data_IF_404984451746
#
_entry.id   IF_404984451746
#
_cell.length_a   1.000
_cell.length_b   1.000
_cell.length_c   1.000
_cell.angle_alpha   90.00
_cell.angle_beta   90.00
_cell.angle_gamma   90.00
#
_symmetry.space_group_name_H-M   'P 1'
#
loop_
_entity.id
_entity.type
_entity.pdbx_description
1 polymer ?
#
# COMPACT_ATOMS: atom_id res chain seq x y z
N UNK A 1 -12.13 -7.63 25.41
CA UNK A 1 -11.72 -8.86 24.59
C UNK A 1 -11.26 -8.22 23.66
N UNK A 2 -10.73 -8.66 22.69
CA UNK A 2 -10.13 -8.48 20.92
C UNK A 2 -8.51 -6.95 21.09
N UNK A 3 -8.22 -6.83 22.69
CA UNK A 3 -6.90 -5.94 22.27
C UNK A 3 -6.92 -5.12 21.54
N UNK A 4 -5.89 -4.37 20.67
CA UNK A 4 -5.92 -3.88 19.53
C UNK A 4 -7.46 -3.11 19.19
N UNK A 5 -7.97 -4.58 18.65
CA UNK A 5 -9.23 -4.36 17.94
C UNK A 5 -10.53 -4.56 18.61
N UNK A 6 -10.52 -3.84 19.67
CA UNK A 6 -11.47 -3.21 20.44
C UNK A 6 -12.20 -2.19 19.84
N UNK A 7 -13.09 -2.12 19.72
CA UNK A 7 -14.45 -0.78 19.45
C UNK A 7 -14.65 0.44 20.46
N UNK A 8 -14.49 1.31 20.17
CA UNK A 8 -14.76 1.90 21.31
C UNK A 8 -16.22 2.66 20.90
N UNK A 9 -17.13 3.31 21.93
CA UNK A 9 -18.74 3.89 21.99
C UNK A 9 -17.77 5.08 22.57
N UNK A 10 -18.44 6.34 21.87
CA UNK A 10 -18.05 7.40 22.49
C UNK A 10 -19.61 8.39 22.17
N UNK A 11 -20.45 9.00 22.67
CA UNK A 11 -21.60 9.98 22.05
C UNK A 11 -22.40 9.23 21.28
N UNK A 12 -22.79 7.73 21.37
CA UNK A 12 -23.04 6.96 20.08
C UNK A 12 -22.53 6.45 18.81
N UNK A 13 -21.31 7.50 18.75
CA UNK A 13 -20.38 6.80 17.48
C UNK A 13 -19.40 5.81 18.26
N UNK A 14 -19.42 4.87 17.06
CA UNK A 14 -18.39 3.50 17.38
C UNK A 14 -17.21 3.90 16.22
N UNK A 15 -15.88 3.93 16.64
CA UNK A 15 -14.88 3.98 16.18
C UNK A 15 -13.85 2.72 16.75
N UNK A 16 -12.97 2.35 15.89
CA UNK A 16 -11.66 1.29 15.99
C UNK A 16 -10.63 2.26 15.87
N UNK A 17 -9.46 1.80 16.43
CA UNK A 17 -8.45 2.09 17.25
C UNK A 17 -7.28 2.01 16.58
N UNK A 18 -7.77 1.83 14.92
CA UNK A 18 -7.04 1.98 13.34
C UNK A 18 -7.92 1.20 12.03
N UNK A 19 -7.37 1.52 11.20
CA UNK A 19 -8.00 0.84 10.07
C UNK A 19 -8.47 -0.41 9.87
N UNK A 20 -9.03 -1.20 11.06
CA UNK A 20 -9.28 -3.14 11.07
C UNK A 20 -10.31 -3.58 10.18
N UNK A 21 -9.83 -4.13 9.26
CA UNK A 21 -10.31 -4.87 8.37
C UNK A 21 -10.42 -6.72 8.40
N UNK A 22 -11.60 -7.13 8.01
CA UNK A 22 -11.54 -8.80 8.34
C UNK A 22 -10.85 -8.81 6.79
N UNK A 23 -9.60 -9.81 5.89
CA UNK A 23 -9.01 -10.01 5.32
C UNK A 23 -8.54 -11.29 5.15
N UNK A 24 -8.98 -12.27 4.52
CA UNK A 24 -8.76 -13.58 4.48
C UNK A 24 -8.25 -14.41 2.99
N UNK A 25 -7.30 -14.89 2.70
CA UNK A 25 -7.14 -15.60 1.81
C UNK A 25 -8.10 -16.90 1.86
N UNK A 26 -7.48 -17.32 3.33
CA UNK A 26 -8.13 -18.66 3.66
C UNK A 26 -9.62 -19.12 3.10
N UNK A 27 -10.25 -20.00 2.50
CA UNK A 27 -11.78 -19.77 2.26
C UNK A 27 -12.14 -20.18 3.34
N UNK A 28 -12.15 -21.12 3.83
CA UNK A 28 -12.85 -21.73 5.46
C UNK A 28 -12.98 -21.00 6.16
N UNK A 29 -12.00 -19.73 6.52
CA UNK A 29 -11.54 -19.40 7.88
C UNK A 29 -12.70 -18.17 7.49
N UNK A 30 -12.73 -17.76 6.17
CA UNK A 30 -13.96 -16.86 5.71
C UNK A 30 -15.26 -17.56 6.05
N UNK A 31 -15.78 -18.53 5.37
CA UNK A 31 -16.99 -19.45 5.66
C UNK A 31 -17.08 -19.05 7.00
N UNK A 32 -16.40 -19.76 8.21
CA UNK A 32 -16.03 -19.75 9.41
C UNK A 32 -16.84 -18.39 10.17
N UNK A 33 -16.25 -17.51 9.78
CA UNK A 33 -16.64 -15.58 10.32
C UNK A 33 -17.91 -15.22 9.76
N UNK A 34 -18.38 -15.79 8.48
CA UNK A 34 -19.37 -15.19 8.16
C UNK A 34 -20.34 -16.33 8.68
N UNK A 35 -20.29 -17.28 8.77
CA UNK A 35 -21.17 -18.52 9.68
C UNK A 35 -21.79 -17.69 10.92
N UNK A 36 -20.81 -17.34 11.70
CA UNK A 36 -20.52 -16.71 13.36
C UNK A 36 -21.26 -15.08 13.06
N UNK A 37 -21.13 -14.49 12.09
CA UNK A 37 -21.45 -13.09 12.25
C UNK A 37 -23.09 -12.81 11.42
N UNK A 38 -23.26 -14.39 10.28
CA UNK A 38 -24.43 -13.45 9.64
C UNK A 38 -24.68 -12.56 9.04
N UNK A 39 -25.98 -11.80 9.35
CA UNK A 39 -26.05 -10.54 8.85
C UNK A 39 -25.64 -9.25 9.38
N UNK A 40 -24.70 -9.37 10.60
CA UNK A 40 -24.02 -8.43 11.31
C UNK A 40 -22.46 -7.53 10.57
N UNK A 41 -22.37 -9.14 9.44
CA UNK A 41 -21.12 -8.87 8.77
C UNK A 41 -21.11 -7.88 7.31
N UNK A 42 -20.92 -6.90 7.43
CA UNK A 42 -21.07 -6.57 5.93
C UNK A 42 -19.81 -6.14 4.76
N UNK A 43 -19.74 -6.42 3.69
CA UNK A 43 -18.84 -6.60 2.44
C UNK A 43 -18.98 -5.32 2.12
N UNK A 44 -17.64 -4.54 1.79
CA UNK A 44 -17.58 -3.18 1.63
C UNK A 44 -15.89 -2.95 0.21
N UNK A 45 -16.43 -2.78 -0.44
CA UNK A 45 -14.62 -2.43 -1.64
C UNK A 45 -13.97 -1.18 -0.91
N UNK A 46 -12.79 -1.61 -0.96
CA UNK A 46 -11.52 -0.37 -0.67
C UNK A 46 -11.77 0.70 -1.88
N UNK A 47 -11.91 1.74 -1.08
CA UNK A 47 -11.60 2.47 -1.77
C UNK A 47 -10.41 3.82 -1.07
N UNK A 48 -9.32 3.63 -1.53
CA UNK A 48 -7.90 4.44 -1.14
C UNK A 48 -7.24 5.29 -2.25
N UNK A 49 -6.94 6.47 -1.37
CA UNK A 49 -6.44 7.68 -2.59
C UNK A 49 -5.34 7.71 -1.69
N UNK A 50 -4.04 8.55 -2.19
CA UNK A 50 -3.26 9.61 -2.03
C UNK A 50 -3.50 10.67 -2.54
N UNK A 51 -3.47 11.80 -1.78
CA UNK A 51 -3.27 13.09 -1.84
C UNK A 51 -1.97 13.72 -1.69
N UNK A 52 -1.73 14.06 -3.08
CA UNK A 52 -0.18 15.08 -3.21
C UNK A 52 0.12 16.00 -3.98
N UNK A 53 0.27 17.05 -3.28
CA UNK A 53 0.23 18.72 -3.73
C UNK A 53 -1.08 18.87 -4.77
N UNK A 54 -1.95 18.68 -3.97
CA UNK A 54 -3.59 18.96 -4.37
C UNK A 54 -4.36 17.94 -5.45
N UNK A 55 -3.23 17.00 -5.90
CA UNK A 55 -3.55 16.20 -6.57
C UNK A 55 -4.27 14.98 -6.32
N UNK A 56 -4.84 13.90 -6.60
CA UNK A 56 -5.63 13.13 -5.74
C UNK A 56 -4.81 11.60 -6.81
N UNK A 57 -4.30 10.77 -6.00
CA UNK A 57 -3.99 9.72 -6.89
C UNK A 57 -4.46 7.88 -6.11
N UNK A 58 -4.85 7.49 -7.21
CA UNK A 58 -5.58 5.99 -7.03
C UNK A 58 -4.42 5.00 -5.81
N UNK A 59 -4.74 4.28 -5.11
CA UNK A 59 -4.05 3.44 -4.32
C UNK A 59 -4.41 2.12 -4.56
N UNK A 60 -3.92 1.26 -4.84
CA UNK A 60 -2.09 1.58 -5.26
C UNK A 60 -2.00 2.08 -6.94
N UNK A 61 -0.64 3.16 -5.82
CA UNK A 61 -0.25 4.22 -6.81
C UNK A 61 0.51 3.40 -8.56
N UNK A 62 -0.17 3.78 -9.75
CA UNK A 62 -0.44 3.63 -10.97
C UNK A 62 0.32 4.20 -11.47
N UNK A 63 1.39 3.28 -12.68
CA UNK A 63 1.97 4.59 -13.03
C UNK A 63 1.54 5.21 -14.47
N UNK A 64 0.32 4.75 -14.88
CA UNK A 64 -0.38 6.19 -16.00
C UNK A 64 -1.06 6.85 -14.72
N UNK A 65 -1.33 6.79 -13.41
CA UNK A 65 -1.92 7.98 -12.58
C UNK A 65 -0.86 8.93 -12.77
N UNK A 66 0.76 8.74 -12.16
CA UNK A 66 1.69 9.56 -12.44
C UNK A 66 2.25 10.21 -13.20
N UNK A 67 2.14 9.18 -14.41
CA UNK A 67 2.33 10.01 -15.73
C UNK A 67 1.18 10.70 -16.38
N UNK A 68 -0.07 10.92 -16.32
CA UNK A 68 -0.87 11.53 -16.17
C UNK A 68 -1.37 13.01 -15.61
N UNK A 69 -1.07 12.89 -14.11
CA UNK A 69 -1.36 13.87 -13.07
C UNK A 69 0.04 14.50 -12.55
N UNK A 70 1.38 14.07 -13.21
CA UNK A 70 2.33 14.81 -12.79
C UNK A 70 2.74 15.69 -14.22
N UNK A 71 3.20 16.84 -14.21
CA UNK A 71 3.27 17.45 -15.22
C UNK A 71 4.85 16.91 -15.69
N UNK A 72 4.42 17.28 -16.71
CA UNK A 72 6.19 16.44 -18.17
C UNK A 72 7.63 16.78 -17.60
N UNK A 73 7.68 17.78 -16.96
CA UNK A 73 8.96 18.04 -16.37
C UNK A 73 9.25 16.99 -15.52
N UNK A 74 7.91 16.85 -14.49
CA UNK A 74 8.31 15.63 -13.26
C UNK A 74 8.55 14.48 -14.08
N UNK A 75 7.80 14.34 -14.98
CA UNK A 75 7.53 13.10 -15.71
C UNK A 75 9.13 12.52 -16.02
N UNK A 76 9.49 13.78 -16.93
CA UNK A 76 11.21 13.35 -17.57
C UNK A 76 11.71 13.35 -16.18
N UNK A 77 12.04 14.02 -15.47
CA UNK A 77 13.18 13.83 -14.07
C UNK A 77 12.95 12.56 -13.41
N UNK A 78 11.62 11.90 -13.22
CA UNK A 78 10.96 11.11 -12.55
C UNK A 78 12.43 9.72 -13.79
N UNK A 79 11.81 9.94 -14.85
CA UNK A 79 12.30 8.92 -16.17
C UNK A 79 13.44 8.93 -15.93
N UNK A 80 14.68 10.07 -15.98
CA UNK A 80 16.24 10.42 -15.83
C UNK A 80 16.82 9.56 -14.66
N UNK A 81 16.33 10.10 -13.61
CA UNK A 81 16.38 9.77 -12.08
C UNK A 81 16.13 8.31 -12.44
N UNK A 82 15.67 7.47 -13.24
CA UNK A 82 14.98 5.93 -13.21
C UNK A 82 16.06 4.86 -14.03
N UNK A 83 16.35 5.67 -14.92
CA UNK A 83 17.03 5.21 -15.88
C UNK A 83 18.60 5.53 -15.48
N UNK A 84 19.52 6.20 -14.36
CA UNK A 84 20.61 6.77 -13.97
C UNK A 84 20.54 5.73 -12.65
N UNK A 85 19.36 5.25 -11.49
CA UNK A 85 19.72 4.62 -11.14
C UNK A 85 19.57 3.12 -11.14
N UNK A 86 18.82 2.25 -12.57
CA UNK A 86 19.13 1.53 -13.12
C UNK A 86 20.50 1.13 -13.65
N UNK A 87 21.23 1.88 -14.49
CA UNK A 87 22.78 1.62 -14.90
C UNK A 87 23.69 1.82 -13.25
N UNK A 88 23.18 2.70 -12.70
CA UNK A 88 24.25 2.48 -11.16
C UNK A 88 24.23 1.25 -10.75
N UNK A 89 22.72 0.49 -10.96
CA UNK A 89 23.14 -0.54 -10.03
C UNK A 89 23.43 -1.48 -10.23
N UNK A 90 23.50 -1.97 -11.59
CA UNK A 90 24.05 -2.87 -12.76
C UNK A 90 25.69 -2.55 -12.21
N UNK A 91 26.02 -1.67 -12.60
CA UNK A 91 27.11 -1.25 -12.66
C UNK A 91 28.61 -1.67 -11.42
N UNK A 92 27.87 -0.62 -10.52
CA UNK A 92 28.79 -0.73 -9.59
C UNK A 92 27.97 -1.32 -8.48
N UNK A 93 27.37 -2.91 -8.43
CA UNK A 93 26.49 -3.38 -7.58
C UNK A 93 26.52 -2.77 -6.43
N UNK A 94 25.22 -1.76 -6.24
CA UNK A 94 25.12 -1.23 -4.94
C UNK A 94 24.00 -2.02 -4.44
N UNK A 95 24.59 -2.13 -3.28
CA UNK A 95 23.65 -2.52 -1.47
C UNK A 95 22.71 -2.23 -1.46
N UNK A 96 21.50 -2.45 -1.18
CA UNK A 96 20.29 -1.94 -0.34
C UNK A 96 20.98 -2.50 1.35
N UNK A 97 20.99 -1.64 1.75
CA UNK A 97 21.22 -1.06 3.38
C UNK A 97 19.76 -0.71 4.06
N UNK A 98 19.13 0.43 3.24
CA UNK A 98 17.86 0.91 3.96
C UNK A 98 16.92 0.70 2.88
N UNK A 99 15.73 1.25 3.65
CA UNK A 99 14.43 1.75 2.65
C UNK A 99 14.26 2.24 1.59
N UNK A 100 15.18 3.89 1.69
CA UNK A 100 15.63 4.73 1.06
C UNK A 100 16.52 3.89 0.05
N UNK A 101 17.68 3.20 0.02
CA UNK A 101 18.45 2.84 -0.84
C UNK A 101 17.51 1.59 -1.84
N UNK A 102 17.29 1.07 -0.74
CA UNK A 102 16.35 0.09 -1.97
C UNK A 102 15.20 0.65 -2.88
N UNK A 103 14.96 1.54 -2.38
CA UNK A 103 13.78 2.58 -3.15
C UNK A 103 14.75 2.97 -4.40
N UNK A 104 15.39 3.69 -3.63
CA UNK A 104 16.26 4.73 -4.77
C UNK A 104 16.79 3.98 -5.78
N UNK A 105 17.47 2.67 -5.68
CA UNK A 105 18.32 1.82 -6.56
C UNK A 105 17.53 1.15 -7.48
N UNK A 106 16.02 1.28 -7.28
CA UNK A 106 14.62 0.50 -7.82
C UNK A 106 13.64 1.83 -8.72
N UNK A 107 13.47 2.92 -8.55
CA UNK A 107 12.86 3.56 -8.69
C UNK A 107 13.00 4.73 -9.05
N UNK A 108 14.05 5.09 -8.33
CA UNK A 108 15.52 6.91 -8.84
C UNK A 108 14.97 7.45 -7.71
N UNK A 109 15.91 8.60 -7.81
CA UNK A 109 15.96 9.67 -6.75
C UNK A 109 14.64 10.37 -6.55
N UNK A 110 14.17 10.75 -7.82
CA UNK A 110 12.61 11.78 -7.98
C UNK A 110 11.64 10.85 -7.25
N UNK A 111 11.25 10.06 -7.37
CA UNK A 111 9.77 8.80 -7.31
C UNK A 111 10.16 8.91 -6.03
N UNK A 112 11.48 8.31 -4.93
CA UNK A 112 11.62 8.71 -3.51
C UNK A 112 11.17 9.58 -2.90
N UNK A 113 11.91 11.00 -3.40
CA UNK A 113 11.68 12.18 -2.57
C UNK A 113 9.92 12.50 -2.93
N UNK A 114 9.43 12.14 -3.83
CA UNK A 114 8.09 12.25 -4.13
C UNK A 114 6.81 12.07 -3.75
N UNK A 115 7.31 10.21 -3.34
CA UNK A 115 6.54 9.79 -2.56
C UNK A 115 6.64 8.83 -1.57
N UNK A 116 7.71 7.95 -2.19
CA UNK A 116 8.04 6.98 -0.78
C UNK A 116 8.94 7.49 0.69
N UNK A 117 9.85 8.46 -0.09
CA UNK A 117 10.57 9.00 1.27
C UNK A 117 9.40 9.90 2.46
N UNK A 118 8.81 11.05 1.78
CA UNK A 118 7.66 11.89 2.96
C UNK A 118 6.92 10.95 3.52
N UNK A 119 6.27 9.84 2.42
CA UNK A 119 5.07 8.67 2.97
C UNK A 119 5.78 8.17 4.36
N UNK A 120 6.77 7.60 3.73
CA UNK A 120 6.96 6.32 4.84
C UNK A 120 8.05 6.85 6.33
N UNK A 121 8.65 8.46 6.25
CA UNK A 121 9.02 9.52 7.51
C UNK A 121 7.65 9.55 8.06
N UNK A 122 6.71 9.80 7.40
CA UNK A 122 5.28 10.61 8.15
C UNK A 122 4.52 9.18 8.66
N UNK A 123 4.75 8.25 7.93
CA UNK A 123 4.11 6.88 8.81
C UNK A 123 5.18 6.24 9.81
N UNK A 124 6.21 6.56 10.00
CA UNK A 124 7.57 5.92 10.90
C UNK A 124 7.37 6.96 11.95
N UNK A 125 7.43 8.49 11.75
CA UNK A 125 8.07 8.84 12.49
C UNK A 125 9.46 9.14 12.56
N UNK A 126 10.12 8.25 11.78
CA UNK A 126 11.94 8.12 11.51
C UNK A 126 12.44 8.25 10.14
N UNK A 127 13.53 8.51 9.98
CA UNK A 127 14.37 8.62 8.60
C UNK A 127 14.33 7.23 8.05
N UNK A 128 13.75 7.56 6.86
CA UNK A 128 13.85 6.12 5.41
C UNK A 128 15.07 4.93 5.72
N UNK A 129 15.88 5.94 6.03
CA UNK A 129 17.36 5.82 6.11
C UNK A 129 18.12 4.42 7.47
N UNK A 130 16.81 4.78 7.95
CA UNK A 130 16.82 3.77 9.59
C UNK A 130 16.02 2.49 9.10
N UNK A 131 14.52 2.54 8.24
CA UNK A 131 14.36 1.46 7.84
C UNK A 131 15.18 0.36 7.17
N UNK A 132 14.88 -0.90 7.91
CA UNK A 132 15.57 -2.38 7.18
C UNK A 132 14.61 -2.16 5.61
N UNK A 133 15.44 -3.10 4.51
CA UNK A 133 15.61 -3.27 3.29
C UNK A 133 14.02 -4.37 3.11
N UNK A 134 13.98 -5.34 4.42
CA UNK A 134 12.78 -6.36 4.12
C UNK A 134 11.61 -5.72 4.47
N UNK A 135 11.17 -4.61 5.24
CA UNK A 135 10.28 -3.89 5.23
C UNK A 135 9.67 -3.38 3.71
N UNK A 136 10.46 -3.00 3.12
CA UNK A 136 9.98 -2.61 1.60
C UNK A 136 10.13 -3.39 0.59
N UNK A 137 10.57 -4.24 0.97
CA UNK A 137 10.32 -5.64 0.05
C UNK A 137 8.99 -6.46 0.17
N UNK A 138 8.66 -6.82 1.41
CA UNK A 138 7.52 -7.33 1.59
C UNK A 138 6.14 -6.28 1.74
N UNK A 139 6.39 -4.57 1.58
CA UNK A 139 5.00 -3.66 1.24
C UNK A 139 5.47 -3.76 -0.79
N UNK A 140 6.46 -3.38 -1.04
CA UNK A 140 6.82 -2.68 -2.78
C UNK A 140 7.01 -4.29 -3.28
N UNK A 141 6.60 -5.43 -2.74
CA UNK A 141 7.83 -6.29 -3.56
C UNK A 141 6.77 -6.61 -4.96
N UNK A 142 6.00 -5.49 -5.37
CA UNK A 142 5.61 -5.82 -6.71
C UNK A 142 5.94 -4.71 -7.93
N UNK A 143 6.53 -3.73 -7.98
CA UNK A 143 6.29 -2.40 -8.56
C UNK A 143 8.02 -3.11 -9.93
N UNK A 144 8.15 -4.51 -10.10
CA UNK A 144 8.97 -4.27 -11.19
C UNK A 144 8.97 -3.13 -12.53
N UNK A 145 9.97 -2.84 -12.93
CA UNK A 145 9.32 -1.88 -14.13
C UNK A 145 8.65 -2.57 -14.96
N UNK A 146 9.54 -3.72 -15.53
CA UNK A 146 9.14 -4.75 -16.47
C UNK A 146 7.80 -4.84 -16.22
N UNK A 147 7.30 -5.56 -15.08
CA UNK A 147 6.08 -5.68 -14.77
C UNK A 147 4.90 -4.50 -14.86
N UNK A 148 5.15 -3.02 -14.74
CA UNK A 148 4.49 -1.74 -14.83
C UNK A 148 4.28 -1.74 -16.17
N UNK A 149 5.69 -1.52 -17.04
CA UNK A 149 5.89 -1.50 -19.01
C UNK A 149 4.75 -2.70 -19.49
N UNK A 150 5.17 -3.78 -18.61
CA UNK A 150 4.27 -4.53 -19.54
C UNK A 150 2.87 -4.56 -19.05
N UNK A 151 1.96 -4.01 -18.03
CA UNK A 151 0.96 -3.51 -17.55
C UNK A 151 0.45 -2.14 -18.38
N UNK A 152 1.59 -1.54 -18.92
CA UNK A 152 0.98 -0.15 -19.58
C UNK A 152 0.72 -0.65 -20.97
N UNK A 153 1.39 -1.54 -21.44
CA UNK A 153 0.88 -1.99 -22.73
C UNK A 153 -0.12 -3.27 -22.30
N UNK A 154 -0.55 -3.20 -21.62
CA UNK A 154 -2.00 -4.70 -21.65
C UNK A 154 -1.85 -5.92 -21.79
N UNK A 155 0.10 -6.02 -21.93
CA UNK A 155 0.43 -7.56 -21.98
C UNK A 155 0.60 -8.50 -20.87
N UNK A 156 0.20 -7.69 -19.38
CA UNK A 156 -0.02 -8.78 -18.49
C UNK A 156 -1.82 -8.64 -17.60
N UNK A 157 -2.51 -9.28 -17.71
CA UNK A 157 -3.73 -9.32 -16.47
C UNK A 157 -3.44 -10.04 -15.40
N UNK A 158 -3.78 -9.04 -14.34
CA UNK A 158 -4.12 -9.75 -12.92
C UNK A 158 -3.62 -8.29 -12.09
N UNK A 159 -4.30 -8.50 -10.56
CA UNK A 159 -4.01 -7.57 -9.75
C UNK A 159 -3.03 -7.93 -8.73
N UNK A 160 -2.11 -7.13 -8.69
CA UNK A 160 -1.41 -7.49 -7.27
C UNK A 160 -1.90 -8.64 -6.23
N UNK A 161 -1.07 -9.35 -5.82
CA UNK A 161 -1.56 -10.46 -5.39
C UNK A 161 -2.29 -9.63 -3.39
N UNK A 162 -1.67 -8.54 -3.05
CA UNK A 162 -1.10 -7.66 -2.03
C UNK A 162 -2.46 -7.05 -2.00
N UNK A 163 -3.18 -6.60 -2.73
CA UNK A 163 -4.53 -5.87 -2.70
C UNK A 163 -5.80 -6.21 -3.20
N UNK A 164 -6.35 -6.71 -1.66
CA UNK A 164 -7.89 -7.05 -1.68
C UNK A 164 -8.86 -6.04 -2.16
N UNK A 165 -9.46 -6.25 -3.42
CA UNK A 165 -11.08 -5.08 -3.59
C UNK A 165 -11.65 -5.20 -2.94
N UNK A 166 -11.81 -5.81 -1.82
CA UNK A 166 -13.32 -5.93 -0.94
C UNK A 166 -12.38 -6.30 0.41
N UNK A 167 -13.53 -5.89 1.78
CA UNK A 167 -12.80 -6.60 3.16
C UNK A 167 -14.27 -6.84 3.57
N UNK A 168 -14.14 -7.33 4.64
CA UNK A 168 -15.54 -7.43 5.59
C UNK A 168 -15.66 -6.60 6.77
N UNK A 169 -16.19 -6.05 7.25
CA UNK A 169 -16.52 -5.23 8.22
C UNK A 169 -17.71 -5.47 8.71
N UNK A 170 -17.91 -5.80 10.31
CA UNK A 170 -18.27 -6.13 11.39
C UNK A 170 -19.66 -4.33 11.42
N UNK A 171 -21.20 -4.80 11.28
CA UNK A 171 -22.19 -3.68 11.41
C UNK A 171 -21.54 -2.69 12.68
N UNK A 172 -21.06 -2.77 14.03
CA UNK A 172 -20.80 -2.27 15.46
C UNK A 172 -19.08 -2.14 16.00
N UNK A 173 -18.58 -2.43 14.70
CA UNK A 173 -16.94 -2.71 14.60
C UNK A 173 -16.62 -3.77 15.14
N UNK A 174 -15.00 -3.63 14.62
CA UNK A 174 -13.79 -4.96 14.46
C UNK A 174 -14.24 -5.53 16.25
N UNK A 175 -14.70 -4.57 16.91
CA UNK A 175 -14.71 -5.38 18.25
C UNK A 175 -16.06 -6.38 18.35
N UNK A 176 -17.34 -6.24 17.85
CA UNK A 176 -17.91 -7.15 17.29
C UNK A 176 -17.81 -8.76 17.22
N UNK A 177 -16.56 -8.42 16.37
CA UNK A 177 -16.08 -10.41 16.17
C UNK A 177 -15.99 -10.88 17.63
N UNK A 178 -14.92 -9.81 18.07
CA UNK A 178 -14.44 -10.65 19.26
C UNK A 178 -15.47 -10.94 20.65
N UNK A 179 -16.29 -9.75 20.26
CA UNK A 179 -17.66 -10.12 21.50
C UNK A 179 -18.43 -11.26 21.39
N UNK A 180 -18.57 -12.20 20.05
CA UNK A 180 -19.51 -13.02 19.33
C UNK A 180 -18.77 -14.25 19.70
N UNK A 181 -17.45 -14.06 19.56
CA UNK A 181 -16.05 -15.09 19.71
C UNK A 181 -16.04 -16.09 21.12
#
# INVERSE_FOLDING_TARGET
VGGLCITNEYKGYRFDLGGHRFISKNKELVENVCNMMGNELLTSHRKSVILLKGKTFEYPLSAKDIFLKMGFWTNLKAFTSYLIATVFKVIFRKKDISFEDWIVNRFGRTLYNLFFGPYTEKLWGISPKLISTDWASQRISLLNLKDVLFRLFKLKKGTPRTYAKGYFYPKKGIGQMFDIM
#
